data_IF_568874842998
#
_entry.id   IF_568874842998
#
_cell.length_a   1.000
_cell.length_b   1.000
_cell.length_c   1.000
_cell.angle_alpha   90.00
_cell.angle_beta   90.00
_cell.angle_gamma   90.00
#
_symmetry.space_group_name_H-M   'P 1'
#
loop_
_entity.id
_entity.type
_entity.pdbx_description
1 polymer ?
#
# COMPACT_ATOMS: atom_id res chain seq x y z
N UNK A 1 15.43 0.00 -36.57
CA UNK A 1 14.26 -0.73 -37.03
C UNK A 1 13.41 -0.75 -35.53
N UNK A 2 12.29 0.02 -35.60
CA UNK A 2 11.51 0.17 -34.87
C UNK A 2 10.02 -0.34 -34.67
N UNK A 3 10.12 -1.34 -33.66
CA UNK A 3 8.83 -2.04 -33.44
C UNK A 3 7.66 -1.71 -32.80
N UNK A 4 7.23 -1.14 -33.65
CA UNK A 4 5.50 -0.66 -32.93
C UNK A 4 4.64 -1.83 -32.37
N UNK A 5 4.33 -2.11 -31.42
CA UNK A 5 3.42 -3.12 -31.06
C UNK A 5 2.18 -2.31 -31.10
N UNK A 6 0.91 -2.94 -32.16
CA UNK A 6 -0.08 -2.42 -31.85
C UNK A 6 -0.95 -3.23 -31.20
N UNK A 7 -2.32 -2.43 -30.41
CA UNK A 7 -3.06 -2.75 -29.28
C UNK A 7 -4.48 -3.08 -30.46
N UNK A 8 -4.73 -4.33 -30.43
CA UNK A 8 -5.82 -4.94 -31.00
C UNK A 8 -7.49 -3.73 -30.75
N UNK A 9 -7.95 -3.66 -31.76
CA UNK A 9 -9.25 -3.12 -31.85
C UNK A 9 -10.45 -4.10 -31.48
N UNK A 10 -11.03 -3.66 -30.82
CA UNK A 10 -12.08 -4.54 -30.19
C UNK A 10 -13.04 -4.01 -30.55
N UNK A 11 -13.83 -5.61 -31.78
CA UNK A 11 -15.59 -5.26 -31.85
C UNK A 11 -15.21 -7.22 -32.17
N UNK A 12 -15.83 -7.62 -31.30
CA UNK A 12 -15.93 -9.40 -31.43
C UNK A 12 -16.32 -9.92 -30.21
N UNK A 13 -17.54 -10.42 -29.60
CA UNK A 13 -17.76 -11.31 -28.43
C UNK A 13 -16.92 -12.59 -28.46
N UNK A 14 -16.07 -11.89 -27.99
CA UNK A 14 -14.70 -13.10 -27.18
C UNK A 14 -14.55 -13.61 -25.89
N UNK A 15 -14.65 -14.37 -25.74
CA UNK A 15 -13.68 -14.94 -24.48
C UNK A 15 -12.97 -13.82 -24.19
N UNK A 16 -13.01 -13.24 -22.45
CA UNK A 16 -11.71 -12.63 -22.23
C UNK A 16 -10.89 -13.87 -21.75
N UNK A 17 -9.59 -13.53 -22.46
CA UNK A 17 -8.13 -14.36 -21.94
C UNK A 17 -8.10 -13.95 -20.96
N UNK A 18 -8.05 -14.86 -19.62
CA UNK A 18 -7.46 -14.26 -18.26
C UNK A 18 -5.68 -14.26 -18.70
N UNK A 19 -5.42 -12.86 -18.54
CA UNK A 19 -4.00 -12.34 -18.59
C UNK A 19 -2.86 -12.10 -17.30
N UNK A 20 -3.59 -12.02 -16.54
CA UNK A 20 -2.97 -11.81 -15.26
C UNK A 20 -3.32 -12.84 -14.15
N UNK A 21 -1.66 -13.17 -13.78
CA UNK A 21 -1.63 -14.53 -12.64
C UNK A 21 -2.23 -14.02 -11.68
N UNK A 22 -2.48 -14.05 -10.74
CA UNK A 22 -2.26 -14.26 -8.99
C UNK A 22 -2.17 -15.56 -8.13
N UNK A 23 -1.02 -15.89 -7.63
CA UNK A 23 -0.95 -17.21 -7.04
C UNK A 23 -1.39 -16.97 -5.40
N UNK A 24 -1.92 -17.81 -4.98
CA UNK A 24 -2.25 -17.92 -3.53
C UNK A 24 -1.98 -18.85 -2.73
N UNK A 25 -1.95 -18.66 -1.42
CA UNK A 25 -1.40 -20.12 -0.37
C UNK A 25 -2.27 -19.61 0.63
N UNK A 26 -2.54 -20.65 1.59
CA UNK A 26 -2.92 -19.99 3.05
C UNK A 26 -1.57 -20.68 3.60
N UNK A 27 -2.15 -19.46 4.75
CA UNK A 27 -0.70 -19.50 6.00
C UNK A 27 -1.63 -18.91 7.21
N UNK A 28 -1.67 -20.17 8.13
CA UNK A 28 -2.34 -20.06 9.32
C UNK A 28 -1.20 -19.02 10.37
N UNK A 29 -0.48 -19.16 10.05
CA UNK A 29 0.54 -17.76 11.04
C UNK A 29 1.86 -17.36 10.35
N UNK A 30 2.49 -17.03 11.44
CA UNK A 30 3.70 -16.48 10.95
C UNK A 30 5.09 -17.48 11.43
N UNK A 31 4.64 -18.56 11.92
CA UNK A 31 5.99 -19.39 12.06
C UNK A 31 6.84 -20.05 10.65
N UNK A 32 8.06 -19.91 11.06
CA UNK A 32 8.98 -19.88 9.30
C UNK A 32 8.38 -21.26 8.29
N UNK A 33 7.81 -22.51 8.92
CA UNK A 33 7.38 -23.51 8.27
C UNK A 33 6.66 -22.97 7.23
N UNK A 34 5.55 -22.67 8.14
CA UNK A 34 4.40 -22.09 7.61
C UNK A 34 4.19 -21.05 6.63
N UNK A 35 4.94 -19.88 6.81
CA UNK A 35 5.43 -19.01 6.41
C UNK A 35 6.25 -19.51 4.86
N UNK A 36 7.13 -20.14 4.76
CA UNK A 36 7.79 -20.75 3.64
C UNK A 36 6.80 -21.17 2.75
N UNK A 37 6.51 -22.41 3.39
CA UNK A 37 5.74 -23.27 3.04
C UNK A 37 4.52 -22.35 1.63
N UNK A 38 3.86 -21.49 2.24
CA UNK A 38 2.73 -20.60 1.78
C UNK A 38 3.54 -19.80 0.99
N UNK A 39 4.25 -19.34 1.06
CA UNK A 39 5.43 -18.86 -0.24
C UNK A 39 5.86 -19.29 -1.26
N UNK A 40 6.29 -20.30 -1.40
CA UNK A 40 6.76 -21.31 -2.21
C UNK A 40 5.48 -21.67 -3.20
N UNK A 41 4.50 -22.18 -2.49
CA UNK A 41 3.13 -22.45 -3.17
C UNK A 41 2.81 -20.92 -3.67
N UNK A 42 2.66 -20.10 -2.97
CA UNK A 42 1.98 -19.07 -3.97
C UNK A 42 3.00 -18.35 -5.01
N UNK A 43 4.39 -18.09 -4.77
CA UNK A 43 5.59 -17.87 -5.73
C UNK A 43 5.32 -19.10 -7.18
N UNK A 44 5.02 -20.61 -6.87
CA UNK A 44 4.72 -21.16 -7.79
C UNK A 44 3.21 -21.05 -8.42
N UNK A 45 2.55 -21.36 -7.65
CA UNK A 45 1.01 -20.58 -8.71
C UNK A 45 1.09 -19.43 -9.55
N UNK A 46 1.66 -17.96 -8.96
CA UNK A 46 2.33 -16.80 -9.83
C UNK A 46 2.90 -17.21 -10.86
N UNK A 47 3.37 -18.36 -11.47
CA UNK A 47 4.53 -18.74 -12.18
C UNK A 47 6.04 -19.50 -12.03
N UNK A 48 6.42 -18.83 -10.71
CA UNK A 48 7.17 -18.74 -10.28
C UNK A 48 8.43 -17.28 -10.18
N UNK A 49 9.29 -17.54 -9.28
CA UNK A 49 9.88 -16.17 -9.45
C UNK A 49 10.56 -15.65 -10.73
N UNK A 50 10.57 -14.63 -11.41
CA UNK A 50 11.28 -14.26 -12.36
C UNK A 50 13.05 -14.33 -11.81
N UNK A 51 13.71 -14.40 -13.14
CA UNK A 51 14.64 -14.67 -13.06
C UNK A 51 15.53 -12.92 -12.80
N UNK A 52 16.55 -12.66 -11.41
CA UNK A 52 16.64 -12.06 -10.59
C UNK A 52 18.34 -11.61 -11.27
N UNK A 53 19.02 -10.59 -11.17
CA UNK A 53 19.76 -9.76 -11.65
C UNK A 53 21.44 -9.97 -10.21
N UNK A 54 22.51 -9.31 -9.95
CA UNK A 54 23.61 -9.40 -9.15
C UNK A 54 22.63 -8.36 -7.93
N UNK A 55 22.03 -7.44 -8.08
CA UNK A 55 21.71 -6.63 -6.78
C UNK A 55 19.45 -6.90 -6.72
N UNK A 56 19.82 -7.70 -5.61
CA UNK A 56 18.14 -7.41 -5.47
C UNK A 56 17.49 -6.85 -4.29
N UNK A 57 16.63 -5.90 -4.39
CA UNK A 57 16.11 -5.25 -3.67
C UNK A 57 14.76 -5.82 -2.79
N UNK A 58 14.80 -5.93 -1.82
CA UNK A 58 13.42 -6.84 -1.28
C UNK A 58 13.04 -5.63 -0.45
N UNK A 59 11.56 -4.93 -0.84
CA UNK A 59 11.19 -4.12 -0.65
C UNK A 59 9.83 -4.39 0.20
N UNK A 60 9.62 -4.01 1.20
CA UNK A 60 9.02 -4.22 2.45
C UNK A 60 7.99 -3.02 2.35
N UNK A 61 6.91 -2.99 3.84
CA UNK A 61 6.23 -1.38 3.79
C UNK A 61 6.72 -1.36 5.22
N UNK A 62 7.58 -0.25 5.56
CA UNK A 62 8.23 -0.26 7.02
C UNK A 62 7.72 0.75 7.72
N UNK A 63 6.29 2.01 6.99
CA UNK A 63 6.05 2.98 7.55
C UNK A 63 6.31 3.73 9.00
N UNK A 64 6.02 3.14 10.19
CA UNK A 64 6.83 3.75 11.28
C UNK A 64 6.95 2.14 12.34
N UNK A 65 8.05 2.67 13.30
CA UNK A 65 8.35 1.69 14.51
C UNK A 65 7.31 1.11 15.23
N UNK A 66 7.04 0.07 14.49
CA UNK A 66 6.07 -0.89 15.31
C UNK A 66 6.21 -2.19 14.77
N UNK A 67 5.82 -2.83 16.23
CA UNK A 67 5.95 -4.29 16.49
C UNK A 67 5.06 -5.09 15.73
N UNK A 68 5.58 -6.32 14.64
CA UNK A 68 4.94 -7.16 13.97
C UNK A 68 3.13 -7.46 13.92
N UNK A 69 2.51 -7.27 15.47
CA UNK A 69 1.50 -7.81 15.57
C UNK A 69 0.67 -6.91 15.50
N UNK A 70 0.80 -5.23 15.52
CA UNK A 70 0.32 -4.61 15.31
C UNK A 70 -0.03 -3.96 13.31
N UNK A 71 0.07 -5.32 12.75
CA UNK A 71 0.02 -5.41 11.11
C UNK A 71 -0.03 -4.50 10.48
N UNK A 72 1.14 -2.75 11.26
CA UNK A 72 1.13 -2.08 10.01
C UNK A 72 2.45 -1.92 9.32
N UNK A 73 3.40 -2.47 9.50
CA UNK A 73 3.96 -3.42 8.43
C UNK A 73 4.15 -4.72 8.16
N UNK A 74 5.03 -5.11 6.80
CA UNK A 74 4.82 -6.25 6.24
C UNK A 74 5.92 -7.28 7.40
N UNK A 75 5.60 -7.99 8.37
CA UNK A 75 5.98 -9.11 8.74
C UNK A 75 7.50 -9.22 8.53
N UNK A 76 7.76 -9.33 9.63
CA UNK A 76 9.86 -9.95 9.58
C UNK A 76 9.88 -11.20 9.03
N UNK A 77 9.09 -12.46 9.68
CA UNK A 77 8.97 -13.44 8.86
C UNK A 77 8.96 -13.93 7.17
N UNK A 78 7.81 -12.76 6.99
CA UNK A 78 7.58 -12.85 5.33
C UNK A 78 8.69 -12.74 4.41
N UNK A 79 9.59 -11.64 5.10
CA UNK A 79 10.69 -10.82 4.24
C UNK A 79 11.90 -11.84 4.65
N UNK A 80 12.35 -12.37 5.67
CA UNK A 80 13.70 -13.39 5.73
C UNK A 80 12.94 -14.45 5.20
N UNK A 81 11.69 -15.09 4.96
CA UNK A 81 12.02 -16.60 4.35
C UNK A 81 12.01 -16.20 2.14
N UNK A 82 11.45 -14.89 2.30
CA UNK A 82 11.72 -14.39 0.77
C UNK A 82 13.34 -14.42 0.31
N UNK A 83 13.75 -13.45 1.70
CA UNK A 83 15.28 -13.62 1.86
C UNK A 83 15.67 -15.08 1.33
N UNK A 84 15.81 -16.10 2.13
CA UNK A 84 16.00 -17.20 2.51
C UNK A 84 15.66 -18.00 1.08
N UNK A 85 14.60 -17.58 0.42
CA UNK A 85 14.25 -18.52 -0.93
C UNK A 85 14.71 -17.97 -1.55
N UNK A 86 15.21 -16.51 -2.13
CA UNK A 86 16.19 -16.30 -3.34
C UNK A 86 17.34 -16.97 -2.50
N UNK A 87 18.10 -16.82 -1.76
CA UNK A 87 19.06 -16.65 -1.72
C UNK A 87 19.47 -18.54 -1.93
N UNK A 88 18.55 -19.70 -1.32
CA UNK A 88 18.53 -21.29 -2.16
C UNK A 88 18.87 -20.64 -4.22
N UNK A 89 17.81 -20.20 -4.24
CA UNK A 89 17.55 -19.87 -5.97
C UNK A 89 18.60 -19.13 -6.61
N UNK A 90 19.00 -17.96 -6.10
CA UNK A 90 20.22 -17.32 -6.87
C UNK A 90 20.93 -17.17 -5.73
N UNK A 91 21.95 -17.69 -5.01
CA UNK A 91 22.98 -17.52 -4.22
C UNK A 91 24.06 -16.85 -4.99
N UNK A 92 23.98 -16.19 -6.29
CA UNK A 92 25.15 -15.41 -6.69
C UNK A 92 24.74 -13.77 -6.13
N UNK A 93 23.48 -13.68 -6.03
CA UNK A 93 23.26 -12.27 -5.76
C UNK A 93 23.43 -11.58 -4.25
N UNK A 94 23.49 -10.50 -4.62
CA UNK A 94 23.56 -9.82 -2.93
C UNK A 94 22.00 -9.09 -3.24
N UNK A 95 21.70 -9.41 -1.27
CA UNK A 95 20.20 -8.80 -0.81
C UNK A 95 20.41 -8.16 -0.20
N UNK A 96 19.30 -7.09 -0.75
CA UNK A 96 19.25 -5.72 -0.05
C UNK A 96 17.79 -5.55 0.78
N UNK A 97 17.27 -5.76 1.81
CA UNK A 97 16.12 -5.14 2.05
C UNK A 97 15.88 -3.39 2.75
N UNK A 98 14.93 -3.07 1.72
CA UNK A 98 14.83 -1.08 2.15
C UNK A 98 13.76 -0.72 2.00
N UNK A 99 13.24 0.03 2.94
CA UNK A 99 12.20 0.64 2.84
C UNK A 99 12.36 2.11 3.14
N UNK A 100 11.99 3.76 3.03
CA UNK A 100 11.19 4.46 4.02
C UNK A 100 10.45 4.30 4.76
N UNK A 101 10.56 4.70 6.12
CA UNK A 101 9.27 5.19 6.83
C UNK A 101 8.31 6.76 6.68
N UNK A 102 7.72 6.44 6.91
CA UNK A 102 7.07 8.09 7.58
C UNK A 102 8.02 9.27 7.46
N UNK A 103 7.83 10.24 7.03
CA UNK A 103 9.48 10.99 6.85
C UNK A 103 9.41 12.11 8.05
N UNK A 104 9.00 11.68 9.31
CA UNK A 104 9.08 11.74 10.74
C UNK A 104 10.25 10.91 11.67
N UNK A 105 10.35 9.58 10.59
CA UNK A 105 11.03 8.66 11.61
C UNK A 105 12.44 8.08 11.11
N UNK A 106 12.76 9.09 9.39
CA UNK A 106 14.04 8.93 8.81
C UNK A 106 14.90 8.84 9.67
N UNK A 107 15.47 9.53 10.76
CA UNK A 107 16.27 9.69 11.14
C UNK A 107 16.47 8.46 12.19
N UNK A 108 15.56 8.11 12.47
CA UNK A 108 15.33 6.95 13.37
C UNK A 108 15.50 5.21 12.83
N UNK A 109 16.44 5.27 11.99
CA UNK A 109 16.54 3.65 11.69
C UNK A 109 16.47 2.45 11.83
N UNK A 110 17.63 2.82 13.51
CA UNK A 110 17.78 1.88 13.98
C UNK A 110 16.35 1.32 14.65
N UNK A 111 15.88 2.35 15.53
CA UNK A 111 14.16 2.46 16.36
C UNK A 111 13.64 1.55 15.33
N UNK A 112 13.66 1.82 14.12
CA UNK A 112 12.60 1.06 12.93
C UNK A 112 12.91 -0.10 12.25
N UNK A 113 14.01 -0.72 12.61
CA UNK A 113 14.27 -1.97 11.77
C UNK A 113 14.41 -2.83 12.99
N UNK A 114 14.44 -2.42 14.23
CA UNK A 114 14.58 -3.24 16.02
C UNK A 114 12.86 -3.19 16.16
N UNK A 115 12.19 -2.57 16.09
CA UNK A 115 11.14 -2.45 16.24
C UNK A 115 10.11 -3.32 15.25
N UNK A 116 10.56 -3.26 14.56
CA UNK A 116 9.84 -4.06 12.85
C UNK A 116 10.12 -5.35 13.03
N UNK A 117 11.15 -5.48 13.82
CA UNK A 117 12.10 -7.07 13.47
C UNK A 117 12.87 -7.31 12.14
N UNK A 118 13.38 -6.03 11.30
CA UNK A 118 14.06 -6.51 9.81
C UNK A 118 15.29 -6.94 10.55
N UNK A 119 15.76 -5.99 11.70
CA UNK A 119 17.17 -6.36 11.73
C UNK A 119 17.77 -7.61 12.11
N UNK A 120 17.08 -8.46 12.05
CA UNK A 120 17.11 -9.94 12.75
C UNK A 120 17.61 -10.30 11.51
N UNK A 121 16.75 -10.03 10.37
CA UNK A 121 17.14 -10.77 9.04
C UNK A 121 19.05 -9.93 8.41
N UNK A 122 19.38 -9.06 9.27
CA UNK A 122 20.81 -8.53 8.93
C UNK A 122 21.98 -9.66 9.83
N UNK A 123 21.62 -9.72 11.28
CA UNK A 123 21.80 -10.69 12.10
C UNK A 123 22.26 -12.31 11.50
N UNK A 124 21.41 -12.58 10.97
CA UNK A 124 21.47 -14.02 9.70
C UNK A 124 22.27 -14.05 9.38
N UNK A 125 22.93 -12.49 8.62
CA UNK A 125 23.55 -12.90 7.03
C UNK A 125 22.58 -13.03 5.97
N UNK A 126 21.46 -13.32 6.30
CA UNK A 126 20.29 -13.30 5.07
C UNK A 126 20.11 -12.42 4.27
N UNK A 127 20.43 -11.02 4.07
CA UNK A 127 20.30 -9.66 3.77
C UNK A 127 20.98 -8.18 4.33
N UNK A 128 21.38 -7.51 4.02
CA UNK A 128 22.20 -5.99 4.36
C UNK A 128 20.41 -5.32 4.63
N UNK A 129 20.22 -4.46 5.37
CA UNK A 129 19.31 -3.76 5.76
C UNK A 129 19.36 -2.19 6.00
N UNK A 130 18.88 -1.54 5.08
CA UNK A 130 19.01 -0.31 5.25
C UNK A 130 17.86 0.62 4.87
N UNK A 131 18.22 1.97 5.27
CA UNK A 131 16.78 3.17 4.33
C UNK A 131 17.38 3.04 2.92
N UNK A 132 15.45 3.29 2.02
CA UNK A 132 16.25 4.03 0.57
C UNK A 132 16.78 4.85 0.70
N UNK A 133 16.90 5.62 1.33
CA UNK A 133 17.46 7.11 1.17
C UNK A 133 18.90 7.28 1.80
N UNK A 134 19.65 6.01 1.68
CA UNK A 134 20.84 6.10 2.54
C UNK A 134 22.09 6.44 0.99
N UNK A 135 21.69 6.48 -0.23
CA UNK A 135 22.59 6.54 -1.38
C UNK A 135 21.89 7.92 -1.80
N UNK A 136 21.17 8.54 -1.22
CA UNK A 136 20.32 10.08 -1.62
C UNK A 136 19.17 9.68 -2.72
N UNK A 137 18.82 10.56 -3.93
CA UNK A 137 17.87 10.49 -4.57
C UNK A 137 18.24 11.19 -5.63
N UNK A 138 17.55 10.71 -6.88
CA UNK A 138 17.54 11.40 -8.10
C UNK A 138 16.50 12.00 -8.72
N UNK A 139 16.71 13.37 -8.77
CA UNK A 139 15.35 13.86 -9.62
C UNK A 139 14.96 13.65 -10.69
N UNK A 140 14.08 12.94 -11.27
CA UNK A 140 13.60 12.86 -12.76
C UNK A 140 12.48 14.02 -13.31
N UNK A 141 12.57 14.16 -14.71
CA UNK A 141 10.94 14.63 -15.30
C UNK A 141 10.36 13.43 -15.48
N UNK A 142 9.04 13.79 -15.63
CA UNK A 142 8.01 12.68 -15.79
C UNK A 142 7.07 13.24 -17.35
N UNK A 143 7.72 13.37 -18.56
CA UNK A 143 6.93 13.39 -19.77
C UNK A 143 5.62 13.32 -19.77
N UNK A 144 5.06 12.04 -19.60
CA UNK A 144 3.90 11.81 -19.54
C UNK A 144 3.47 11.63 -18.16
N UNK A 145 3.40 12.25 -17.11
CA UNK A 145 3.01 12.53 -15.69
C UNK A 145 1.41 12.31 -16.21
N UNK A 146 0.75 12.02 -14.84
CA UNK A 146 -0.38 11.71 -14.83
C UNK A 146 -0.74 13.30 -13.49
N UNK A 147 0.29 13.37 -12.62
CA UNK A 147 0.42 14.37 -11.78
C UNK A 147 1.09 14.87 -11.15
N UNK A 148 2.73 14.23 -11.08
CA UNK A 148 3.44 14.85 -10.72
C UNK A 148 4.49 14.96 -11.99
N UNK A 149 4.53 16.55 -12.37
CA UNK A 149 5.85 16.45 -13.12
C UNK A 149 6.99 16.46 -13.56
N UNK A 150 7.56 16.55 -11.45
CA UNK A 150 9.20 16.19 -11.59
C UNK A 150 9.05 15.12 -9.61
N UNK A 151 9.54 14.36 -10.00
CA UNK A 151 9.74 13.05 -8.73
C UNK A 151 11.40 13.23 -8.35
N UNK A 152 11.10 12.97 -7.22
CA UNK A 152 12.59 12.47 -6.80
C UNK A 152 12.99 11.31 -6.30
N UNK A 153 13.10 9.83 -6.32
CA UNK A 153 13.49 8.98 -5.98
C UNK A 153 14.71 8.00 -5.72
N UNK A 154 14.12 7.69 -4.55
CA UNK A 154 15.73 7.15 -4.16
C UNK A 154 16.58 6.20 -5.25
N UNK A 155 18.27 6.44 -4.87
CA UNK A 155 19.21 5.94 -5.92
C UNK A 155 18.97 4.14 -6.18
N UNK A 156 18.80 4.04 -4.79
CA UNK A 156 18.69 2.62 -4.49
C UNK A 156 18.21 1.95 -5.35
N UNK A 157 16.75 2.37 -5.47
CA UNK A 157 15.57 2.02 -6.04
C UNK A 157 15.39 1.84 -7.62
N UNK A 158 15.97 2.96 -8.23
CA UNK A 158 16.33 2.93 -9.51
C UNK A 158 17.59 1.88 -10.02
N UNK A 159 18.63 1.67 -9.23
CA UNK A 159 19.69 1.48 -9.60
C UNK A 159 20.18 -0.24 -9.22
N UNK A 160 18.75 -0.77 -8.18
CA UNK A 160 18.84 -1.93 -8.51
C UNK A 160 18.32 -2.61 -9.46
N UNK A 161 19.12 -4.29 -10.10
CA UNK A 161 18.95 -5.08 -11.13
C UNK A 161 17.66 -5.66 -10.75
N UNK A 162 17.15 -5.99 -9.44
CA UNK A 162 15.68 -6.78 -9.71
C UNK A 162 14.81 -5.91 -8.23
N UNK A 163 13.84 -6.01 -8.05
CA UNK A 163 12.98 -5.84 -6.82
C UNK A 163 12.04 -6.25 -6.68
N UNK A 164 12.22 -6.67 -5.26
CA UNK A 164 10.71 -7.63 -5.06
C UNK A 164 9.80 -7.15 -4.04
N UNK A 165 8.70 -6.72 -4.18
CA UNK A 165 8.23 -5.73 -3.60
C UNK A 165 6.99 -6.84 -2.73
N UNK A 166 6.95 -6.35 -0.91
CA UNK A 166 6.83 -6.93 -0.16
C UNK A 166 5.24 -6.14 0.37
N UNK A 167 4.63 -6.33 0.01
CA UNK A 167 3.36 -5.36 0.71
C UNK A 167 1.91 -5.77 1.31
N UNK A 168 1.83 -5.14 2.55
CA UNK A 168 1.32 -5.03 3.40
C UNK A 168 -0.56 -5.23 3.35
N UNK A 169 -1.15 -6.25 2.99
CA UNK A 169 -2.67 -6.24 3.07
C UNK A 169 -3.70 -5.55 4.24
N UNK A 170 -3.52 -3.59 3.89
CA UNK A 170 -3.95 -2.96 5.04
C UNK A 170 -4.88 -1.91 4.12
N UNK A 171 -6.11 -1.50 5.10
CA UNK A 171 -6.80 -0.56 5.11
C UNK A 171 -6.07 1.00 4.51
N UNK A 172 -6.83 2.22 3.74
CA UNK A 172 -6.53 3.28 3.77
C UNK A 172 -7.21 4.60 4.20
N UNK A 173 -7.58 5.38 5.00
CA UNK A 173 -8.55 6.87 4.56
C UNK A 173 -8.42 7.46 3.37
N UNK A 174 -7.75 7.90 2.52
CA UNK A 174 -7.38 8.00 1.58
C UNK A 174 -7.79 7.25 0.34
N UNK A 175 -7.01 6.39 0.04
CA UNK A 175 -6.78 5.41 -1.12
C UNK A 175 -7.94 3.90 -1.16
N UNK A 176 -8.41 4.32 -0.17
CA UNK A 176 -8.77 2.99 0.41
C UNK A 176 -8.44 1.63 0.72
N UNK A 177 -7.57 1.07 0.07
CA UNK A 177 -6.80 0.52 0.42
C UNK A 177 -5.05 0.78 0.15
N UNK A 178 -4.44 -0.19 1.09
CA UNK A 178 -2.86 -0.29 0.69
C UNK A 178 -2.54 -1.48 0.10
N UNK A 179 -1.92 -1.67 -0.95
CA UNK A 179 -1.18 -2.64 -1.34
C UNK A 179 0.23 -2.58 -2.17
N UNK A 180 0.32 -3.37 -3.02
CA UNK A 180 1.48 -3.31 -3.82
C UNK A 180 1.69 -2.35 -4.87
N UNK A 181 0.64 -1.51 -5.11
CA UNK A 181 0.98 -0.22 -6.37
C UNK A 181 1.62 0.53 -4.95
N UNK A 182 1.01 0.69 -3.98
CA UNK A 182 1.29 2.22 -3.28
C UNK A 182 2.34 2.09 -2.09
N UNK A 183 2.64 0.65 -2.34
CA UNK A 183 3.82 0.66 -1.67
C UNK A 183 5.08 1.14 -1.72
N UNK A 184 5.14 1.35 -3.20
CA UNK A 184 6.11 2.27 -3.93
C UNK A 184 6.06 3.71 -3.11
N UNK A 185 5.24 4.10 -2.22
CA UNK A 185 5.67 5.71 -2.63
C UNK A 185 6.67 6.20 -1.26
N UNK A 186 7.26 4.84 -0.55
CA UNK A 186 8.57 5.10 0.18
C UNK A 186 9.37 5.27 -0.28
N UNK A 187 9.74 4.87 -1.96
CA UNK A 187 10.64 5.40 -2.57
C UNK A 187 11.37 6.80 -2.87
N UNK A 188 9.95 7.76 -2.78
CA UNK A 188 9.83 9.03 -2.84
C UNK A 188 10.74 9.50 -1.40
N UNK A 189 11.16 10.92 -1.97
CA UNK A 189 11.28 12.20 -0.78
C UNK A 189 10.53 12.60 -0.20
N UNK A 190 10.57 13.19 1.01
CA UNK A 190 9.90 13.61 1.67
C UNK A 190 9.03 15.01 0.69
N UNK A 191 9.57 15.55 -0.28
CA UNK A 191 8.75 17.07 -0.88
C UNK A 191 8.30 16.25 -2.14
N UNK A 192 8.37 15.15 -2.29
CA UNK A 192 7.78 14.60 -3.53
C UNK A 192 6.53 13.63 -3.01
N UNK A 193 6.79 13.28 -1.66
CA UNK A 193 5.90 12.62 -1.07
C UNK A 193 4.87 13.49 0.02
N UNK A 194 4.88 14.83 0.01
CA UNK A 194 4.30 15.72 0.20
C UNK A 194 3.77 16.76 -0.84
N UNK A 195 4.09 16.91 -2.28
CA UNK A 195 3.59 17.62 -2.98
C UNK A 195 2.35 16.13 -3.89
N UNK A 196 2.83 14.84 -3.84
CA UNK A 196 1.36 13.95 -3.79
C UNK A 196 0.00 14.14 -2.45
N UNK A 197 0.78 14.58 -1.61
CA UNK A 197 -1.01 15.29 -0.45
C UNK A 197 -0.94 16.48 -0.51
N UNK A 198 -0.78 17.02 -1.52
CA UNK A 198 -1.43 18.44 -1.94
C UNK A 198 -2.85 18.84 -2.00
N UNK A 199 -3.18 20.17 -1.68
CA UNK A 199 -4.61 20.71 -2.04
C UNK A 199 -5.76 20.08 -3.13
N UNK A 200 -4.36 18.99 -4.13
CA UNK A 200 -5.57 18.97 -5.63
C UNK A 200 -6.04 17.75 -5.54
N UNK A 201 -6.60 17.27 -4.05
CA UNK A 201 -7.68 16.22 -3.87
C UNK A 201 -7.43 14.81 -3.68
N UNK A 202 -8.20 13.50 -4.14
CA UNK A 202 -7.84 12.62 -3.78
C UNK A 202 -7.16 11.92 -5.27
N UNK A 203 -7.69 12.71 -6.65
CA UNK A 203 -7.91 11.83 -7.54
C UNK A 203 -5.82 12.24 -8.40
N UNK A 204 -5.18 13.70 -7.41
CA UNK A 204 -4.26 13.87 -7.50
C UNK A 204 -2.96 12.72 -7.06
N UNK A 205 -3.39 12.33 -5.56
CA UNK A 205 -2.69 11.88 -4.92
C UNK A 205 -3.27 10.12 -5.66
N UNK A 206 -3.79 10.13 -6.36
CA UNK A 206 -3.86 8.44 -7.00
C UNK A 206 -2.55 8.49 -8.53
N UNK A 207 -2.76 9.42 -8.78
CA UNK A 207 -2.14 9.89 -10.00
C UNK A 207 -0.78 10.22 -9.48
N UNK A 208 -0.85 10.42 -8.50
CA UNK A 208 0.72 10.73 -7.92
C UNK A 208 1.72 9.00 -7.41
N UNK A 209 0.93 8.47 -6.78
CA UNK A 209 1.11 7.19 -6.58
C UNK A 209 1.53 6.20 -7.36
N UNK A 210 0.74 6.31 -8.94
CA UNK A 210 0.98 5.82 -10.20
C UNK A 210 2.40 6.52 -10.73
N UNK A 211 1.85 7.55 -10.86
CA UNK A 211 3.22 8.34 -11.45
C UNK A 211 4.80 7.96 -10.75
N UNK A 212 4.90 8.08 -9.36
CA UNK A 212 5.62 6.53 -8.99
C UNK A 212 5.94 5.58 -9.16
N UNK A 213 5.27 4.87 -8.91
CA UNK A 213 4.95 3.43 -9.65
C UNK A 213 5.56 3.18 -11.10
N UNK A 214 5.07 4.06 -11.96
CA UNK A 214 5.46 3.80 -13.55
C UNK A 214 6.77 4.56 -13.54
N UNK A 215 7.75 4.85 -12.68
CA UNK A 215 9.27 5.04 -12.82
C UNK A 215 10.17 4.09 -12.87
N UNK A 216 9.70 2.76 -11.99
CA UNK A 216 10.06 1.40 -11.85
C UNK A 216 9.05 0.68 -11.11
N UNK A 217 8.63 -0.16 -11.98
CA UNK A 217 7.48 -0.87 -11.75
C UNK A 217 8.63 -2.34 -11.00
N UNK A 218 8.27 -3.00 -9.79
CA UNK A 218 8.93 -3.91 -9.30
C UNK A 218 8.77 -5.25 -10.16
N UNK A 219 10.09 -6.15 -10.28
CA UNK A 219 9.56 -7.59 -11.20
C UNK A 219 8.71 -8.46 -10.57
N UNK A 220 8.70 -8.62 -9.48
CA UNK A 220 7.64 -9.59 -8.49
C UNK A 220 6.80 -8.54 -7.09
N UNK A 221 5.97 -9.56 -6.91
CA UNK A 221 5.45 -8.53 -6.09
C UNK A 221 4.50 -9.66 -5.13
N UNK A 222 4.37 -9.52 -3.89
CA UNK A 222 3.94 -10.26 -2.76
C UNK A 222 3.54 -9.76 -1.66
N UNK A 223 2.43 -10.59 -1.34
CA UNK A 223 1.29 -9.58 -0.27
C UNK A 223 1.14 -10.15 0.68
N UNK A 224 1.78 -9.88 1.82
CA UNK A 224 1.45 -10.45 3.46
C UNK A 224 -0.23 -10.28 3.48
N UNK A 225 -0.95 -10.93 3.62
CA UNK A 225 -1.95 -11.28 4.13
C UNK A 225 -2.50 -12.34 5.18
N UNK A 226 -1.41 -12.30 6.03
CA UNK A 226 -2.09 -13.70 7.20
C UNK A 226 -2.30 -12.35 7.72
N UNK A 227 -1.88 -12.27 8.31
CA UNK A 227 -2.37 -10.42 9.71
C UNK A 227 -2.58 -9.14 8.55
N UNK A 228 -3.92 -8.90 8.53
CA UNK A 228 -3.96 -7.73 7.88
C UNK A 228 -4.34 -6.76 8.33
N UNK A 229 -4.67 -5.50 8.21
CA UNK A 229 -5.32 -4.05 9.08
C UNK A 229 -6.70 -3.50 8.22
N UNK A 230 -7.71 -3.77 8.77
CA UNK A 230 -8.92 -3.44 8.96
C UNK A 230 -9.24 -1.99 9.29
N UNK A 231 -10.45 -1.01 8.89
CA UNK A 231 -10.78 0.25 9.98
C UNK A 231 -10.05 1.50 9.67
N UNK A 232 -9.69 2.00 10.47
CA UNK A 232 -8.96 3.60 9.77
C UNK A 232 -7.46 3.34 9.69
N UNK A 233 -6.94 2.89 8.79
CA UNK A 233 -5.54 2.47 8.68
C UNK A 233 -5.06 4.06 7.90
N UNK A 234 -3.46 3.86 7.62
CA UNK A 234 -2.61 3.00 7.05
C UNK A 234 -2.02 2.84 8.64
N UNK A 235 -1.93 3.44 9.62
CA UNK A 235 -1.17 3.39 10.92
C UNK A 235 -2.25 3.01 12.40
N UNK A 236 -3.39 3.02 12.00
CA UNK A 236 -4.35 3.08 12.61
C UNK A 236 -5.50 2.08 12.68
N UNK A 237 -5.71 1.71 12.44
CA UNK A 237 -6.42 0.24 12.03
C UNK A 237 -5.96 -0.89 12.65
N UNK A 238 -6.97 -1.53 13.07
CA UNK A 238 -7.14 -2.99 13.60
C UNK A 238 -6.47 -4.17 13.05
N UNK A 239 -5.83 -5.29 13.63
CA UNK A 239 -5.24 -6.45 12.94
C UNK A 239 -6.15 -6.99 12.88
N UNK A 240 -6.34 -7.94 11.87
CA UNK A 240 -7.15 -8.97 10.86
C UNK A 240 -6.67 -10.12 10.49
N UNK A 241 -6.97 -11.23 11.16
CA UNK A 241 -6.51 -12.46 10.66
C UNK A 241 -7.56 -12.21 9.41
N UNK A 242 -6.34 -13.30 8.26
CA UNK A 242 -7.18 -13.54 6.88
C UNK A 242 -6.28 -14.66 6.46
N UNK A 243 -4.94 -15.28 6.57
CA UNK A 243 -4.28 -16.23 6.66
C UNK A 243 -4.09 -16.65 5.09
N UNK A 244 -3.62 -15.74 4.55
CA UNK A 244 -3.04 -15.86 3.01
C UNK A 244 -1.98 -15.26 2.84
N UNK A 245 -0.89 -15.57 2.15
CA UNK A 245 0.08 -15.24 1.12
C UNK A 245 -0.14 -15.07 -0.02
N UNK A 246 0.17 -14.09 -0.83
CA UNK A 246 -0.24 -14.22 -2.63
C UNK A 246 1.05 -13.38 -2.76
N UNK A 247 0.99 -13.42 -4.68
CA UNK A 247 2.12 -13.54 -5.02
C UNK A 247 1.69 -13.01 -6.82
N UNK A 248 2.27 -12.15 -7.81
CA UNK A 248 2.05 -11.80 -8.69
C UNK A 248 3.39 -11.01 -9.10
N UNK A 249 3.12 -11.17 -10.53
CA UNK A 249 3.90 -10.46 -11.60
C UNK A 249 3.82 -8.92 -11.47
N UNK A 250 2.56 -8.53 -11.45
CA UNK A 250 1.43 -7.76 -11.76
C UNK A 250 0.61 -7.13 -10.74
N UNK A 251 1.11 -5.60 -10.17
CA UNK A 251 1.05 -5.08 -8.80
C UNK A 251 -0.88 -5.31 -9.02
N UNK A 252 -1.15 -4.33 -10.10
CA UNK A 252 -2.73 -4.12 -10.00
C UNK A 252 -3.46 -5.53 -10.11
N UNK A 253 -3.03 -6.38 -10.65
CA UNK A 253 -4.19 -8.07 -10.59
C UNK A 253 -4.37 -7.94 -9.14
N UNK A 254 -2.70 -8.27 -8.33
CA UNK A 254 -2.62 -8.37 -6.84
C UNK A 254 -3.73 -7.18 -6.32
N UNK A 255 -3.30 -5.84 -6.46
CA UNK A 255 -3.82 -5.01 -5.76
C UNK A 255 -5.86 -5.38 -5.66
N UNK A 256 -6.14 -5.72 -7.23
CA UNK A 256 -7.65 -6.10 -7.35
C UNK A 256 -7.88 -7.37 -6.78
N UNK A 257 -7.19 -8.59 -6.15
CA UNK A 257 -7.58 -9.70 -5.41
C UNK A 257 -7.41 -9.13 -3.96
N UNK A 258 -6.41 -7.99 -3.67
CA UNK A 258 -6.81 -7.69 -2.53
C UNK A 258 -7.78 -6.89 -2.25
N UNK A 259 -8.38 -5.96 -2.85
CA UNK A 259 -9.72 -5.24 -2.62
C UNK A 259 -10.76 -6.37 -2.38
N UNK A 260 -10.74 -7.44 -3.30
CA UNK A 260 -12.12 -8.29 -3.37
C UNK A 260 -11.61 -9.05 -1.87
N UNK A 261 -10.74 -9.59 -1.38
CA UNK A 261 -10.29 -10.34 0.15
C UNK A 261 -10.93 -8.87 0.99
N UNK A 262 -10.89 -7.34 0.91
CA UNK A 262 -11.51 -6.34 2.05
C UNK A 262 -12.91 -6.58 1.80
N UNK A 263 -13.67 -7.00 0.62
CA UNK A 263 -15.18 -7.13 0.41
C UNK A 263 -15.28 -5.99 -0.08
N UNK A 264 -14.46 -6.02 -1.25
CA UNK A 264 -15.41 -4.91 -2.66
C UNK A 264 -15.81 -5.95 -3.63
N UNK A 265 -16.91 -5.97 -3.53
CA UNK A 265 -17.54 -6.87 -4.82
C UNK A 265 -17.01 -6.82 -6.42
N UNK A 266 -16.78 -5.62 -6.35
CA UNK A 266 -16.17 -4.75 -8.00
C UNK A 266 -15.03 -4.05 -6.79
N UNK A 267 -14.15 -4.90 -7.39
CA UNK A 267 -12.65 -4.08 -6.96
C UNK A 267 -12.20 -2.89 -8.10
N UNK A 268 -12.31 -2.61 -8.97
CA UNK A 268 -12.17 -1.44 -10.19
C UNK A 268 -12.92 -0.35 -9.23
N UNK A 269 -13.86 -0.66 -8.16
CA UNK A 269 -15.18 0.62 -7.44
C UNK A 269 -14.12 1.43 -6.78
N UNK A 270 -13.23 0.86 -6.49
CA UNK A 270 -11.98 1.78 -5.64
C UNK A 270 -11.18 2.40 -6.95
N UNK A 271 -11.49 3.69 -6.66
CA UNK A 271 -11.20 4.91 -7.39
C UNK A 271 -9.79 4.79 -7.84
N UNK A 272 -8.76 4.38 -7.07
CA UNK A 272 -7.12 4.45 -7.05
C UNK A 272 -6.90 3.20 -8.07
N UNK A 273 -7.64 1.60 -8.07
CA UNK A 273 -7.64 1.10 -8.53
C UNK A 273 -8.19 1.03 -9.83
N UNK A 274 -9.13 1.88 -10.09
CA UNK A 274 -9.86 2.40 -11.40
C UNK A 274 -8.85 3.10 -12.45
N UNK A 275 -8.10 4.21 -11.34
CA UNK A 275 -6.82 5.12 -12.44
C UNK A 275 -5.47 4.54 -12.48
N UNK A 276 -5.26 3.40 -11.60
CA UNK A 276 -4.16 2.48 -12.55
C UNK A 276 -4.85 1.59 -13.27
N UNK A 277 -5.91 1.04 -13.47
CA UNK A 277 -5.99 0.41 -14.60
C UNK A 277 -6.46 1.50 -16.62
N UNK A 278 -6.78 2.56 -15.90
CA UNK A 278 -6.87 3.67 -17.35
C UNK A 278 -5.50 3.78 -17.34
N UNK A 279 -4.17 3.80 -16.48
CA UNK A 279 -3.23 4.26 -16.90
C UNK A 279 -2.36 3.04 -17.62
N UNK A 280 -3.15 1.92 -17.59
CA UNK A 280 -2.35 0.48 -18.42
C UNK A 280 -1.66 -0.31 -17.64
N UNK A 281 -1.35 -0.23 -15.99
CA UNK A 281 -1.07 -0.57 -15.12
C UNK A 281 -1.25 -2.33 -15.23
N UNK A 282 -2.18 -2.89 -15.91
CA UNK A 282 -2.94 -4.41 -15.81
C UNK A 282 -4.19 -4.52 -16.16
N UNK A 283 -4.58 -5.56 -15.25
CA UNK A 283 -6.12 -5.56 -15.28
C UNK A 283 -7.35 -4.14 -15.65
N UNK A 284 -8.36 -4.73 -16.64
CA UNK A 284 -9.09 -3.65 -16.64
C UNK A 284 -10.83 -4.54 -15.49
N UNK A 285 -10.36 -5.57 -15.54
CA UNK A 285 -11.47 -5.90 -14.59
C UNK A 285 -11.02 -7.62 -14.03
N UNK A 286 -11.80 -7.69 -13.31
CA UNK A 286 -11.50 -9.17 -12.49
C UNK A 286 -11.32 -10.71 -13.21
N UNK A 287 -12.05 -10.32 -14.54
CA UNK A 287 -12.27 -11.53 -16.03
C UNK A 287 -10.81 -11.54 -16.37
N UNK A 288 -10.10 -10.44 -16.64
CA UNK A 288 -8.51 -10.61 -16.85
C UNK A 288 -7.89 -11.43 -15.60
N UNK A 289 -8.17 -11.52 -14.56
CA UNK A 289 -7.63 -12.20 -13.74
C UNK A 289 -7.46 -13.90 -13.28
N UNK A 290 -6.93 -14.32 -12.83
CA UNK A 290 -6.48 -15.83 -13.22
C UNK A 290 -6.26 -15.95 -11.38
N UNK A 291 -6.86 -16.55 -10.25
CA UNK A 291 -6.46 -16.52 -8.89
C UNK A 291 -6.30 -18.27 -9.35
N UNK A 292 -4.72 -18.56 -8.66
CA UNK A 292 -4.78 -19.93 -8.55
C UNK A 292 -3.89 -20.39 -6.96
N UNK A 293 -4.50 -21.23 -6.76
CA UNK A 293 -4.19 -21.95 -5.46
C UNK A 293 -5.36 -21.72 -4.87
N UNK A 294 -6.19 -21.18 -4.64
CA UNK A 294 -7.56 -20.56 -4.05
C UNK A 294 -8.54 -20.74 -4.60
N UNK A 295 -9.91 -21.10 -4.45
CA UNK A 295 -10.70 -20.46 -5.51
C UNK A 295 -10.85 -18.71 -4.93
N UNK A 296 -11.21 -17.78 -5.80
CA UNK A 296 -11.39 -16.42 -5.32
C UNK A 296 -12.63 -16.35 -4.12
N UNK A 297 -13.26 -17.06 -4.30
CA UNK A 297 -14.44 -16.68 -3.38
C UNK A 297 -13.96 -16.91 -1.76
N UNK A 298 -12.73 -17.95 -1.60
CA UNK A 298 -12.16 -18.34 -0.23
C UNK A 298 -11.42 -17.56 0.11
N UNK A 299 -10.93 -16.27 -0.70
CA UNK A 299 -9.93 -15.44 -0.39
C UNK A 299 -10.84 -14.53 0.50
N UNK A 300 -12.24 -13.97 0.46
CA UNK A 300 -12.96 -13.21 1.13
C UNK A 300 -12.75 -12.91 2.83
N UNK A 301 -12.59 -11.86 2.97
CA UNK A 301 -12.56 -11.91 4.66
C UNK A 301 -13.93 -11.59 5.12
N UNK A 302 -14.18 -12.22 5.95
CA UNK A 302 -15.44 -11.84 6.51
C UNK A 302 -16.26 -10.53 6.34
N UNK A 303 -16.77 -9.78 6.98
CA UNK A 303 -17.18 -8.87 7.56
C UNK A 303 -16.03 -7.32 7.83
N UNK A 304 -15.20 -8.01 6.59
CA UNK A 304 -13.76 -6.83 6.69
C UNK A 304 -14.60 -5.14 6.76
N UNK A 305 -13.91 -4.95 7.92
CA UNK A 305 -14.13 -3.01 8.28
C UNK A 305 -13.37 -2.19 6.63
N UNK A 306 -13.72 -1.37 6.16
CA UNK A 306 -13.54 -0.93 5.13
C UNK A 306 -12.88 0.38 6.32
N UNK A 307 -11.98 0.97 5.28
CA UNK A 307 -11.68 2.44 5.83
C UNK A 307 -12.77 3.89 6.00
N UNK A 308 -13.55 4.25 6.86
CA UNK A 308 -14.39 5.22 6.55
C UNK A 308 -15.62 4.08 6.27
N UNK A 309 -16.48 3.93 7.36
CA UNK A 309 -17.48 2.96 7.57
C UNK A 309 -18.68 3.27 6.82
N UNK A 310 -18.49 4.47 6.52
CA UNK A 310 -19.96 4.68 5.43
C UNK A 310 -20.16 4.60 3.66
N UNK A 311 -18.61 4.27 3.10
CA UNK A 311 -18.58 3.97 1.97
C UNK A 311 -18.84 2.50 1.94
N UNK A 312 -19.00 1.61 2.73
CA UNK A 312 -19.31 0.30 3.05
C UNK A 312 -21.24 0.35 2.29
N UNK A 313 -21.87 0.97 2.99
CA UNK A 313 -23.27 1.16 2.88
C UNK A 313 -23.86 2.19 2.05
N UNK A 314 -22.83 2.86 1.17
CA UNK A 314 -23.31 3.28 -0.09
C UNK A 314 -24.05 2.69 -1.80
N UNK A 315 -24.84 2.43 -1.78
CA UNK A 315 -25.28 1.44 -3.74
C UNK A 315 -24.23 1.59 -4.47
N UNK A 316 -23.34 0.61 -4.68
CA UNK A 316 -22.26 1.04 -6.08
C UNK A 316 -22.57 1.93 -6.67
N UNK A 317 -23.99 2.08 -7.64
CA UNK A 317 -24.06 3.10 -8.27
C UNK A 317 -23.88 4.52 -8.15
N UNK A 318 -24.19 4.72 -6.76
CA UNK A 318 -23.56 6.33 -6.18
C UNK A 318 -22.34 6.51 -5.32
N UNK A 319 -21.65 5.74 -5.62
CA UNK A 319 -20.18 5.70 -4.99
C UNK A 319 -19.02 6.72 -5.39
N UNK A 320 -19.34 6.84 -6.87
CA UNK A 320 -18.23 8.16 -7.58
C UNK A 320 -18.58 9.41 -7.26
N UNK A 321 -20.24 9.59 -6.89
CA UNK A 321 -21.05 10.86 -6.62
C UNK A 321 -20.31 10.46 -5.00
N UNK A 322 -20.72 10.42 -4.18
CA UNK A 322 -20.66 9.75 -3.11
C UNK A 322 -19.07 10.83 -2.48
N UNK A 323 -18.43 9.59 -2.97
CA UNK A 323 -16.88 9.78 -2.91
C UNK A 323 -16.66 11.11 -2.68
N UNK A 324 -17.21 12.40 -3.37
CA UNK A 324 -16.96 13.74 -4.25
C UNK A 324 -17.35 14.39 -2.52
N UNK A 325 -18.35 13.89 -2.06
CA UNK A 325 -19.21 14.68 -0.75
C UNK A 325 -19.04 14.24 0.36
N UNK A 326 -18.14 12.97 0.24
CA UNK A 326 -17.53 12.09 1.84
C UNK A 326 -16.05 13.21 2.22
N UNK A 327 -16.69 13.97 2.75
CA UNK A 327 -15.31 14.81 3.94
C UNK A 327 -14.92 14.29 4.69
N UNK A 328 -14.04 13.53 5.14
CA UNK A 328 -13.21 13.34 6.26
C UNK A 328 -12.50 14.40 6.69
N UNK A 329 -12.34 14.99 8.20
CA UNK A 329 -11.48 15.98 8.26
C UNK A 329 -10.99 15.64 9.73
N UNK A 330 -9.48 15.67 9.78
CA UNK A 330 -8.63 15.84 11.06
C UNK A 330 -8.89 16.43 12.66
N UNK A 331 -9.61 15.37 13.28
CA UNK A 331 -10.12 15.66 14.56
C UNK A 331 -9.29 15.28 15.58
N UNK A 332 -8.52 16.62 17.05
CA UNK A 332 -8.17 16.37 17.97
C UNK A 332 -8.99 15.83 18.96
N UNK A 333 -8.20 14.50 19.88
CA UNK A 333 -8.63 13.93 21.22
C UNK A 333 -7.56 14.60 22.17
N UNK A 334 -7.85 16.07 22.86
CA UNK A 334 -6.96 16.60 23.80
C UNK A 334 -6.40 15.72 24.95
N UNK A 335 -7.04 14.82 25.04
CA UNK A 335 -6.79 14.02 26.51
C UNK A 335 -5.69 13.00 25.79
N UNK A 336 -5.58 12.58 24.71
CA UNK A 336 -4.32 11.99 24.13
C UNK A 336 -3.19 12.64 23.73
N UNK A 337 -3.43 13.87 23.55
CA UNK A 337 -2.05 14.44 22.92
C UNK A 337 -0.64 15.06 24.00
N UNK A 338 -0.34 14.58 23.56
CA UNK A 338 1.54 15.03 24.76
C UNK A 338 2.26 16.08 23.88
N UNK A 339 1.29 16.98 22.78
CA UNK A 339 1.99 18.46 21.87
C UNK A 339 3.26 18.49 21.13
N UNK A 340 3.56 17.17 20.66
CA UNK A 340 5.34 16.31 20.35
C UNK A 340 5.64 17.28 19.13
N UNK A 341 4.44 17.91 18.80
CA UNK A 341 4.15 19.20 17.09
C UNK A 341 4.44 18.01 16.13
N UNK A 342 4.14 16.99 15.81
CA UNK A 342 4.00 16.06 14.78
C UNK A 342 3.42 16.39 13.76
N UNK A 343 2.05 16.72 14.34
CA UNK A 343 0.80 16.87 13.25
C UNK A 343 1.31 18.48 12.52
N UNK A 344 1.99 19.50 12.69
CA UNK A 344 2.11 20.91 12.36
C UNK A 344 3.27 20.39 11.42
N UNK A 345 4.59 19.50 11.98
CA UNK A 345 5.30 19.77 10.53
C UNK A 345 5.33 18.84 9.32
N UNK A 346 4.09 17.80 9.76
CA UNK A 346 3.57 17.19 8.70
C UNK A 346 2.58 17.74 7.69
N UNK A 347 1.91 19.00 8.68
CA UNK A 347 0.98 19.35 7.32
C UNK A 347 1.66 20.24 6.16
N UNK A 348 1.38 19.45 5.15
CA UNK A 348 1.58 20.06 3.61
C UNK A 348 1.39 21.64 3.12
N UNK A 349 0.27 22.22 4.04
CA UNK A 349 -0.02 23.48 3.83
C UNK A 349 -0.18 24.32 4.98
N UNK A 350 0.62 23.73 5.92
CA UNK A 350 1.36 24.81 7.29
C UNK A 350 -0.65 24.70 8.17
N UNK A 351 -1.46 24.07 7.91
CA UNK A 351 -3.14 24.21 8.54
C UNK A 351 -2.69 24.04 9.98
N UNK A 352 -1.73 23.40 10.84
CA UNK A 352 -1.53 23.26 12.00
C UNK A 352 -0.78 24.15 12.63
N UNK A 353 -1.00 24.69 13.95
CA UNK A 353 -0.10 25.38 14.59
C UNK A 353 -0.16 25.03 15.97
N UNK A 354 0.98 24.96 16.71
CA UNK A 354 0.77 24.30 18.21
C UNK A 354 0.97 25.38 18.41
N UNK A 355 0.06 25.18 19.80
CA UNK A 355 0.07 26.23 21.34
C UNK A 355 0.24 25.68 22.28
N UNK A 356 -0.36 25.31 22.39
CA UNK A 356 -0.78 24.32 24.50
C UNK A 356 -1.23 23.04 24.19
N UNK A 357 -2.18 22.71 22.88
CA UNK A 357 -2.41 22.02 22.02
C UNK A 357 -2.24 22.41 20.67
N UNK A 358 -2.55 21.25 19.36
CA UNK A 358 -2.55 21.57 18.41
C UNK A 358 -3.64 22.17 17.80
N UNK A 359 -3.60 23.30 17.02
CA UNK A 359 -5.09 23.99 16.67
C UNK A 359 -4.81 23.92 14.88
N UNK A 360 -6.24 23.70 14.47
CA UNK A 360 -6.07 23.23 12.90
C UNK A 360 -7.20 24.19 12.68
N UNK A 361 -6.81 25.35 11.50
CA UNK A 361 -7.10 25.93 10.50
C UNK A 361 -7.62 25.58 9.51
N UNK A 362 -9.29 25.45 9.47
CA UNK A 362 -10.04 24.93 8.72
C UNK A 362 -10.16 24.84 7.47
N UNK A 363 -9.70 26.45 7.36
CA UNK A 363 -9.30 27.15 6.34
C UNK A 363 -8.53 26.98 5.29
N UNK A 364 -7.35 26.76 5.82
CA UNK A 364 -6.28 26.03 4.92
C UNK A 364 -6.43 24.60 4.34
N UNK A 365 -6.77 23.74 6.04
CA UNK A 365 -7.18 22.21 5.90
C UNK A 365 -7.24 21.61 4.48
N UNK A 366 -6.57 20.82 4.00
CA UNK A 366 -7.19 20.47 2.59
C UNK A 366 -7.31 18.78 3.02
N UNK A 367 -7.58 18.48 4.20
CA UNK A 367 -8.10 17.28 4.58
C UNK A 367 -6.81 15.89 4.42
N UNK A 368 -6.45 16.10 3.73
CA UNK A 368 -5.01 14.99 3.13
C UNK A 368 -5.01 13.80 4.79
N UNK A 369 -5.31 14.51 5.78
CA UNK A 369 -5.14 13.29 7.15
C UNK A 369 -3.75 12.97 7.58
N UNK A 370 -2.40 13.61 6.88
CA UNK A 370 -1.27 13.37 7.01
C UNK A 370 -0.95 13.47 9.24
N UNK A 371 -1.88 14.05 9.61
CA UNK A 371 -1.43 14.58 10.78
C UNK A 371 -2.32 13.22 11.19
N UNK A 372 -3.56 12.40 11.21
CA UNK A 372 -3.44 11.21 11.93
C UNK A 372 -2.71 10.11 11.30
N UNK A 373 -2.12 10.31 9.98
CA UNK A 373 -1.77 8.50 9.36
C UNK A 373 0.06 9.11 10.45
N UNK A 374 0.77 10.31 10.90
CA UNK A 374 2.10 10.34 11.60
C UNK A 374 1.46 10.61 13.00
N UNK A 375 0.74 10.82 13.74
CA UNK A 375 0.50 10.90 15.20
C UNK A 375 0.72 9.92 15.97
N UNK A 376 2.02 10.08 16.61
CA UNK A 376 2.00 9.00 17.17
C UNK A 376 1.39 8.47 18.91
N UNK A 377 0.57 9.52 19.04
CA UNK A 377 -0.06 8.88 19.91
C UNK A 377 -1.97 8.32 19.58
N UNK A 378 -1.80 8.55 18.03
CA UNK A 378 -3.24 8.55 17.75
C UNK A 378 -4.22 9.85 18.74
N UNK A 379 -3.65 10.84 18.85
CA UNK A 379 -4.42 12.03 18.88
C UNK A 379 -5.19 12.72 18.20
N UNK A 380 -4.65 12.11 17.25
CA UNK A 380 -5.51 12.87 15.97
C UNK A 380 -6.42 11.84 15.06
N UNK A 381 -7.49 12.01 15.37
CA UNK A 381 -8.65 11.13 14.98
C UNK A 381 -9.38 11.52 13.41
N UNK A 382 -10.29 10.42 12.77
CA UNK A 382 -10.66 11.39 11.60
C UNK A 382 -11.79 10.90 11.99
N UNK A 383 -12.72 12.47 11.62
CA UNK A 383 -14.32 12.97 11.93
C UNK A 383 -14.88 13.09 10.65
N UNK A 384 -16.42 12.44 10.69
CA UNK A 384 -16.88 12.47 9.42
C UNK A 384 -18.08 13.67 9.39
N UNK A 385 -18.75 13.87 8.19
CA UNK A 385 -19.47 14.84 8.49
C UNK A 385 -20.66 14.67 8.93
N UNK A 386 -21.52 15.40 9.73
CA UNK A 386 -23.08 15.20 9.43
C UNK A 386 -23.82 14.25 9.02
N UNK A 387 -23.57 14.93 7.39
CA UNK A 387 -24.86 13.67 6.55
C UNK A 387 -24.16 12.32 6.52
N UNK A 388 -22.94 12.20 6.50
CA UNK A 388 -22.08 10.24 6.76
C UNK A 388 -22.87 10.25 7.70
N UNK A 389 -22.27 10.65 8.82
CA UNK A 389 -23.00 10.32 10.40
C UNK A 389 -24.56 10.17 10.53
N UNK A 390 -25.28 10.86 9.89
CA UNK A 390 -26.66 10.56 9.24
C UNK A 390 -27.25 8.95 8.47
N UNK A 391 -26.44 9.01 7.89
CA UNK A 391 -26.63 7.93 6.72
C UNK A 391 -26.35 6.50 7.22
N UNK A 392 -25.03 6.62 8.43
CA UNK A 392 -24.88 5.75 8.97
C UNK A 392 -26.06 4.89 9.76
N UNK A 393 -26.36 6.23 10.66
CA UNK A 393 -27.49 5.67 11.65
C UNK A 393 -28.60 5.09 10.94
N UNK A 394 -29.38 5.68 9.48
CA UNK A 394 -29.90 4.70 8.70
C UNK A 394 -29.69 3.98 8.27
N UNK A 395 -28.27 3.09 7.69
CA UNK A 395 -27.88 2.19 6.88
C UNK A 395 -27.81 1.05 8.77
N UNK A 396 -27.53 1.43 10.02
CA UNK A 396 -27.53 0.25 11.01
C UNK A 396 -29.00 -0.02 11.78
N UNK A 397 -29.82 0.71 10.91
CA UNK A 397 -31.68 0.58 11.18
C UNK A 397 -32.40 -0.47 10.24
N UNK A 398 -31.61 -0.64 8.80
CA UNK A 398 -31.84 -1.31 7.87
C UNK A 398 -31.07 -2.28 7.77
N UNK A 399 -32.09 -4.12 8.65
CA UNK A 399 -31.83 -5.18 7.93
C UNK A 399 -32.38 -5.23 7.18
N UNK A 400 -31.77 -5.58 6.01
CA UNK A 400 -32.85 -6.23 4.74
C UNK A 400 -31.29 -7.33 4.05
#
# INVERSE_FOLDING_TARGET
MSNKVSLPDGKGNGRVLKHYIVGCAACPDYSDENVNSALRVAIEKAGGLPSVGKQVLLKPNLLSPREPDEAVTSHPTIVRETASLLKEKFPASSLLVADNPGYIFTDRKESLFRATGMWEIKKEGLAEVSLLSRDGYKSLRLPKSLALERVSISSIWLSSDSVINIAKLKTHVETEITASIKNVFGTADRDTRMAAHSAKGKAHLYRSIIDLFLVRPPEFNILDAVWCMEGNGPSRGMPRFAGWVLASRNALALDAVAAFMMGYVKPFSVPFLEEAAKSGLGPRGMEEIEVRGAKLEELRIPSFKKATSVIGNIPERFRGFCHRLLFLYPELIPEKCVSCGVCEKVCPVQAITIKRIPEIDRSKCVKCLCCHEMCPEGAMTVKENLLLGMLRKISRTGTW
#
